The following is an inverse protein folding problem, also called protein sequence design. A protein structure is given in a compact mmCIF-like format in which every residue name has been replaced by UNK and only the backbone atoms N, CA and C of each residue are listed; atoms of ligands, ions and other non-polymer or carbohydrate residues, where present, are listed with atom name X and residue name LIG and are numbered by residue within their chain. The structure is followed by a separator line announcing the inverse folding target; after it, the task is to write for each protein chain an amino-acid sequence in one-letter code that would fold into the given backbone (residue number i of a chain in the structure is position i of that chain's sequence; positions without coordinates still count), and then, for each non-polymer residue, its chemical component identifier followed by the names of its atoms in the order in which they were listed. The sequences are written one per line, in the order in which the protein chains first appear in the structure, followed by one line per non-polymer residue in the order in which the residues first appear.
data_IF_030791850276
#
_entry.id   IF_030791850276
#
_cell.length_a   1.000
_cell.length_b   1.000
_cell.length_c   1.000
_cell.angle_alpha   90.00
_cell.angle_beta   90.00
_cell.angle_gamma   90.00
#
_symmetry.space_group_name_H-M   'P 1'
#
loop_
_entity.id
_entity.type
_entity.pdbx_description
1 polymer ?
#
# COMPACT_ATOMS: atom_id res chain seq x y z
N UNK A 1 -7.78 15.26 -7.87
CA UNK A 1 -7.88 14.24 -6.75
C UNK A 1 -7.53 14.88 -5.50
N UNK A 2 -7.77 14.27 -4.10
CA UNK A 2 -7.62 14.78 -2.48
C UNK A 2 -5.93 15.05 -2.75
N UNK A 3 -5.39 15.38 -2.19
CA UNK A 3 -3.95 15.55 -2.32
C UNK A 3 -3.61 14.09 -1.18
N UNK A 4 -2.51 13.49 -1.78
CA UNK A 4 -1.81 12.70 -0.82
C UNK A 4 -0.85 13.32 0.59
N UNK A 5 -1.34 13.84 1.76
CA UNK A 5 -0.06 14.32 2.46
C UNK A 5 0.87 13.39 2.95
N UNK A 6 1.81 13.60 2.76
CA UNK A 6 3.49 12.39 3.41
C UNK A 6 4.01 13.34 4.25
N UNK A 7 4.48 12.36 5.67
CA UNK A 7 5.50 12.80 7.02
C UNK A 7 6.50 11.89 6.55
N UNK A 8 7.28 12.94 6.23
CA UNK A 8 8.56 12.23 6.32
C UNK A 8 9.69 12.01 7.27
N UNK A 9 9.04 12.17 8.40
CA UNK A 9 9.34 11.97 9.70
C UNK A 9 8.72 11.86 10.94
N UNK A 10 7.75 10.66 10.58
CA UNK A 10 6.53 10.09 11.65
C UNK A 10 7.50 9.93 12.69
N UNK A 11 8.35 10.11 13.11
CA UNK A 11 9.03 9.90 14.54
C UNK A 11 9.40 11.34 15.05
N UNK A 12 9.31 12.14 14.84
CA UNK A 12 9.37 13.65 15.23
C UNK A 12 7.91 14.14 15.66
N UNK A 13 7.93 15.01 16.55
CA UNK A 13 6.58 15.63 16.79
C UNK A 13 6.46 16.92 15.71
N UNK A 14 5.72 17.75 16.06
CA UNK A 14 5.45 18.66 14.98
C UNK A 14 6.41 20.24 15.70
N UNK A 15 6.49 19.99 16.90
CA UNK A 15 7.16 20.51 18.38
C UNK A 15 8.91 20.78 17.64
N UNK A 16 9.03 19.72 17.51
CA UNK A 16 10.32 19.33 17.10
C UNK A 16 10.69 19.76 16.31
N UNK A 17 10.20 20.02 15.13
CA UNK A 17 10.28 20.35 13.58
C UNK A 17 10.71 21.11 13.50
N UNK A 18 9.14 22.46 14.35
CA UNK A 18 9.41 23.51 14.52
C UNK A 18 10.55 24.48 14.76
N UNK A 19 11.05 23.35 16.02
CA UNK A 19 12.70 23.88 17.04
C UNK A 19 13.80 24.00 16.17
N UNK A 20 13.69 22.56 15.02
CA UNK A 20 14.73 22.22 14.37
C UNK A 20 14.87 23.28 13.62
N UNK A 21 13.70 23.67 12.55
CA UNK A 21 13.21 24.38 11.71
C UNK A 21 13.87 25.67 11.73
N UNK A 22 13.70 26.61 12.83
CA UNK A 22 14.10 27.99 13.60
C UNK A 22 15.58 27.95 13.85
N UNK A 23 16.15 26.60 14.05
CA UNK A 23 17.57 26.92 14.13
C UNK A 23 18.37 27.13 12.54
N UNK A 24 17.63 26.86 11.82
CA UNK A 24 18.51 27.20 10.44
C UNK A 24 19.60 27.97 10.52
N UNK A 25 20.56 27.78 9.72
CA UNK A 25 22.34 28.60 9.98
C UNK A 25 22.09 29.87 8.39
N UNK A 26 21.97 31.12 8.70
CA UNK A 26 21.54 31.78 7.44
C UNK A 26 22.85 31.28 6.01
N UNK A 27 23.82 31.05 6.31
CA UNK A 27 24.92 30.47 5.21
C UNK A 27 24.35 29.10 4.83
N UNK A 28 23.40 28.31 5.55
CA UNK A 28 22.75 26.79 4.62
C UNK A 28 22.23 26.87 3.50
N UNK A 29 22.30 26.39 2.66
CA UNK A 29 21.00 26.05 1.64
C UNK A 29 20.07 25.70 2.46
N UNK A 30 18.97 25.63 1.87
CA UNK A 30 17.63 24.83 2.25
C UNK A 30 17.82 23.56 2.02
N UNK A 31 18.10 22.62 1.22
CA UNK A 31 18.58 21.64 0.78
C UNK A 31 19.39 21.17 2.08
N UNK A 32 20.75 21.61 2.02
CA UNK A 32 21.41 20.97 3.45
C UNK A 32 20.90 21.26 4.71
N UNK A 33 20.42 22.49 5.20
CA UNK A 33 19.79 22.39 6.33
C UNK A 33 18.98 21.66 6.84
N UNK A 34 17.87 20.85 5.58
CA UNK A 34 17.44 19.64 5.80
C UNK A 34 17.87 18.22 5.86
N UNK A 35 18.45 18.22 5.29
CA UNK A 35 19.46 17.35 4.82
C UNK A 35 20.43 17.05 6.73
N UNK A 36 20.76 18.25 7.51
CA UNK A 36 21.61 18.37 8.30
C UNK A 36 20.35 18.32 9.97
N UNK A 37 19.32 18.76 9.91
CA UNK A 37 18.48 18.98 11.12
C UNK A 37 18.01 17.56 10.56
N UNK A 38 17.37 17.04 9.86
CA UNK A 38 16.55 15.87 10.04
C UNK A 38 17.45 14.27 9.07
N UNK A 39 17.85 14.05 8.81
CA UNK A 39 18.81 13.56 7.52
C UNK A 39 17.79 13.24 6.89
N UNK A 40 17.15 13.88 5.90
CA UNK A 40 16.50 13.30 4.67
C UNK A 40 17.67 12.88 3.58
N UNK A 41 16.62 11.96 2.98
CA UNK A 41 17.85 11.82 1.60
C UNK A 41 17.78 12.44 0.48
N UNK A 42 18.04 12.54 -0.54
CA UNK A 42 18.57 13.32 -1.36
C UNK A 42 16.93 13.36 -2.09
N UNK A 43 16.26 12.25 -2.43
CA UNK A 43 15.24 11.76 -2.75
C UNK A 43 13.65 12.58 -2.21
N UNK A 44 13.84 12.32 -0.72
CA UNK A 44 12.73 13.29 0.24
C UNK A 44 13.14 14.17 -0.15
N UNK A 45 14.30 15.34 -0.21
CA UNK A 45 14.63 16.78 -0.34
C UNK A 45 13.79 16.94 -1.79
N UNK A 46 14.35 16.19 -2.85
CA UNK A 46 13.86 16.60 -3.81
C UNK A 46 12.39 16.87 -4.24
N UNK A 47 11.62 15.80 -3.99
CA UNK A 47 10.21 15.70 -3.97
C UNK A 47 9.57 16.67 -2.61
N UNK A 48 10.06 17.47 -1.54
CA UNK A 48 9.97 18.73 -0.89
C UNK A 48 9.90 19.64 -1.67
N UNK A 49 10.77 20.20 -2.75
CA UNK A 49 11.31 21.30 -3.39
C UNK A 49 10.02 20.94 -4.62
N UNK A 50 10.17 19.76 -5.10
CA UNK A 50 8.75 19.58 -6.33
C UNK A 50 7.64 19.98 -6.01
N UNK A 51 7.28 19.93 -4.73
CA UNK A 51 5.81 20.29 -4.57
C UNK A 51 5.86 21.18 -3.40
N UNK A 52 7.06 22.37 -3.73
CA UNK A 52 7.15 23.58 -2.47
C UNK A 52 6.58 23.45 -1.30
N UNK A 53 7.55 22.10 -0.76
CA UNK A 53 6.99 22.31 0.67
C UNK A 53 8.13 22.45 1.46
N UNK A 54 8.06 23.38 2.62
CA UNK A 54 8.48 23.60 3.84
C UNK A 54 9.00 22.50 5.02
N UNK A 55 7.19 22.21 5.22
CA UNK A 55 7.98 21.52 6.79
C UNK A 55 7.93 19.61 6.06
N UNK A 56 8.79 18.63 6.78
CA UNK A 56 8.77 17.58 6.08
C UNK A 56 7.93 17.23 6.92
N UNK A 57 6.97 17.37 7.84
CA UNK A 57 5.68 16.19 8.03
C UNK A 57 4.67 16.12 7.37
N UNK A 58 4.46 17.36 6.19
CA UNK A 58 3.60 18.05 5.70
C UNK A 58 3.86 18.36 4.22
N UNK A 59 4.23 17.33 3.34
CA UNK A 59 4.37 17.33 1.89
C UNK A 59 3.18 16.73 1.26
N UNK A 60 2.34 17.29 0.89
CA UNK A 60 1.09 17.67 -0.31
C UNK A 60 1.36 17.33 -1.55
N UNK A 61 1.45 16.02 -1.99
CA UNK A 61 1.40 15.30 -2.66
C UNK A 61 0.24 15.23 -3.99
N UNK A 62 0.02 16.43 -5.13
CA UNK A 62 -1.45 15.70 -6.10
C UNK A 62 -1.26 14.12 -6.51
N UNK A 63 -2.16 13.39 -6.78
CA UNK A 63 -2.08 12.39 -7.16
C UNK A 63 -2.54 11.97 -8.46
N UNK A 64 -2.43 11.78 -9.89
CA UNK A 64 -3.17 11.62 -10.84
C UNK A 64 -4.49 10.59 -11.37
N UNK A 65 -3.76 9.22 -10.63
CA UNK A 65 -4.52 7.97 -10.42
C UNK A 65 -3.10 7.00 -10.55
N UNK A 66 -3.84 5.64 -10.05
CA UNK A 66 -2.83 4.25 -9.81
C UNK A 66 -2.08 4.29 -11.27
N UNK A 67 -1.39 3.30 -11.60
CA UNK A 67 -0.71 2.85 -12.15
C UNK A 67 -1.82 1.88 -12.74
N UNK A 68 -1.74 1.42 -14.26
CA UNK A 68 -2.88 0.51 -14.77
C UNK A 68 -2.23 -0.97 -14.28
N UNK A 69 -2.91 -1.86 -15.00
CA UNK A 69 -2.89 -3.04 -13.98
C UNK A 69 -1.62 -4.25 -14.35
N UNK A 70 -1.25 -3.80 -15.84
CA UNK A 70 0.41 -4.55 -16.28
C UNK A 70 1.27 -4.37 -14.72
N UNK A 71 0.98 -3.33 -14.27
CA UNK A 71 2.34 -2.71 -13.01
C UNK A 71 1.57 -3.14 -11.79
N UNK A 72 0.33 -3.82 -11.51
CA UNK A 72 -0.10 -3.93 -10.48
C UNK A 72 0.28 -5.00 -9.94
N UNK A 73 0.50 -5.24 -8.32
CA UNK A 73 1.16 -6.99 -7.88
C UNK A 73 -0.23 -7.78 -7.25
N UNK A 74 -0.94 -7.07 -6.86
CA UNK A 74 -2.46 -7.95 -6.96
C UNK A 74 -3.72 -7.01 -7.81
N UNK A 75 -4.87 -7.36 -7.77
CA UNK A 75 -6.10 -6.69 -7.67
C UNK A 75 -7.17 -6.85 -7.25
N UNK A 76 -7.87 -5.60 -6.79
CA UNK A 76 -8.93 -5.81 -6.10
C UNK A 76 -10.37 -5.94 -7.08
N UNK A 77 -11.37 -6.31 -6.06
CA UNK A 77 -12.60 -6.96 -7.03
C UNK A 77 -12.54 -8.59 -7.18
N UNK A 78 -13.42 -9.31 -7.92
CA UNK A 78 -13.40 -10.79 -8.66
C UNK A 78 -14.68 -11.13 -8.02
N UNK A 79 -14.77 -12.44 -8.27
CA UNK A 79 -15.80 -13.31 -7.55
C UNK A 79 -16.23 -12.73 -6.16
N UNK A 80 -16.99 -12.54 -5.79
CA UNK A 80 -17.91 -12.24 -4.66
C UNK A 80 -18.27 -13.20 -3.95
N UNK A 81 -17.59 -12.98 -2.31
CA UNK A 81 -17.43 -14.19 -1.33
C UNK A 81 -18.51 -14.92 -1.26
N UNK A 82 -20.00 -13.98 -1.48
CA UNK A 82 -21.73 -15.31 -1.54
C UNK A 82 -22.01 -15.83 -2.86
N UNK A 83 -21.18 -15.77 -3.91
CA UNK A 83 -20.98 -16.84 -4.95
C UNK A 83 -20.42 -17.94 -4.64
N UNK A 84 -19.70 -18.18 -3.83
CA UNK A 84 -18.77 -19.32 -3.30
C UNK A 84 -19.33 -19.42 -2.39
N UNK A 85 -19.48 -21.06 -1.75
CA UNK A 85 -19.81 -22.01 -0.48
C UNK A 85 -18.30 -21.78 0.67
N UNK A 86 -18.76 -22.51 1.25
CA UNK A 86 -17.42 -23.00 2.58
C UNK A 86 -16.48 -23.54 1.73
N UNK A 87 -16.33 -24.37 0.87
CA UNK A 87 -15.30 -25.32 0.01
C UNK A 87 -15.03 -24.10 -0.87
N UNK A 88 -15.28 -22.82 -1.32
CA UNK A 88 -14.90 -22.40 -2.64
C UNK A 88 -15.61 -22.94 -3.42
N UNK A 89 -16.81 -23.63 -3.76
CA UNK A 89 -17.37 -24.14 -4.99
C UNK A 89 -18.62 -23.06 -5.06
N UNK A 90 -18.24 -23.02 -6.54
CA UNK A 90 -19.30 -21.91 -7.45
C UNK A 90 -20.56 -22.30 -6.88
N UNK A 91 -21.57 -21.66 -6.31
CA UNK A 91 -23.17 -22.08 -6.14
C UNK A 91 -24.03 -22.09 -7.50
N UNK A 92 -23.59 -21.73 -8.27
CA UNK A 92 -24.13 -21.77 -9.76
C UNK A 92 -23.65 -22.04 -10.31
N UNK A 93 -22.75 -22.94 -10.49
CA UNK A 93 -21.89 -24.11 -11.23
C UNK A 93 -21.59 -24.92 -10.64
N UNK A 94 -22.23 -25.60 -10.22
CA UNK A 94 -21.63 -26.90 -9.33
C UNK A 94 -20.47 -27.65 -9.94
N UNK A 95 -19.23 -27.95 -8.83
CA UNK A 95 -18.59 -28.81 -10.04
C UNK A 95 -17.02 -27.70 -10.31
N UNK A 96 -17.45 -26.64 -9.59
CA UNK A 96 -16.64 -25.60 -10.59
C UNK A 96 -15.66 -24.61 -9.21
N UNK A 97 -14.77 -24.40 -8.78
CA UNK A 97 -14.61 -23.70 -7.36
C UNK A 97 -13.60 -22.34 -8.04
N UNK A 98 -13.53 -21.42 -7.14
CA UNK A 98 -12.96 -20.10 -7.54
C UNK A 98 -11.85 -20.19 -6.16
N UNK A 99 -10.41 -19.70 -6.09
CA UNK A 99 -9.68 -20.04 -4.73
C UNK A 99 -8.61 -18.66 -5.31
N UNK A 100 -8.08 -18.18 -4.02
CA UNK A 100 -7.12 -17.48 -4.05
C UNK A 100 -7.19 -16.03 -4.34
N UNK A 101 -6.69 -15.40 -5.56
CA UNK A 101 -6.76 -13.67 -5.93
C UNK A 101 -7.94 -13.51 -6.91
N UNK A 102 -8.75 -15.08 -7.41
CA UNK A 102 -10.04 -14.52 -8.12
C UNK A 102 -10.39 -14.82 -7.15
N UNK A 103 -11.04 -14.58 -6.21
CA UNK A 103 -12.09 -14.28 -5.27
C UNK A 103 -11.85 -12.92 -4.81
N UNK A 104 -13.20 -11.82 -4.34
CA UNK A 104 -13.25 -10.79 -4.39
C UNK A 104 -12.43 -10.18 -2.60
N UNK A 105 -11.68 -10.04 -2.50
CA UNK A 105 -10.89 -9.86 -1.30
C UNK A 105 -9.26 -8.56 -1.20
N UNK A 106 -9.01 -8.01 -0.54
CA UNK A 106 -7.91 -7.34 -0.68
C UNK A 106 -6.82 -7.57 0.24
N UNK A 107 -5.96 -8.13 -0.16
CA UNK A 107 -4.27 -8.62 0.52
C UNK A 107 -3.58 -7.45 0.85
N UNK A 108 -2.99 -7.22 2.19
CA UNK A 108 -2.12 -6.81 2.20
C UNK A 108 -0.64 -6.75 1.65
N UNK A 109 0.17 -6.41 1.28
CA UNK A 109 1.91 -6.56 1.07
C UNK A 109 2.19 -7.16 2.26
N UNK A 110 3.13 -8.49 1.94
CA UNK A 110 3.68 -9.00 2.83
C UNK A 110 3.43 -10.50 3.14
N UNK A 111 3.35 -10.89 2.40
CA UNK A 111 2.92 -12.41 1.98
C UNK A 111 1.03 -13.15 2.04
N UNK A 112 -0.01 -12.31 2.42
CA UNK A 112 -0.62 -12.62 2.94
C UNK A 112 -1.32 -13.25 1.69
N UNK A 113 -1.15 -12.47 0.48
CA UNK A 113 -1.67 -12.97 -0.87
C UNK A 113 -1.67 -14.13 -0.88
N UNK A 114 -0.20 -14.88 -1.16
CA UNK A 114 0.27 -15.80 -1.16
C UNK A 114 -0.43 -17.07 0.00
N UNK A 115 -0.41 -16.67 1.56
CA UNK A 115 -1.13 -17.11 2.03
C UNK A 115 -2.80 -17.79 2.08
N UNK A 116 -3.56 -16.91 1.71
CA UNK A 116 -4.63 -17.16 1.06
C UNK A 116 -4.86 -18.29 -0.65
N UNK A 117 -4.27 -17.63 -1.04
CA UNK A 117 -3.99 -18.67 -2.22
C UNK A 117 -4.04 -19.85 -1.58
N UNK A 118 -3.09 -20.42 -0.96
CA UNK A 118 -2.76 -21.48 -0.17
C UNK A 118 -3.26 -22.15 0.13
N UNK A 119 -3.93 -21.12 1.79
CA UNK A 119 -5.15 -21.80 2.29
C UNK A 119 -6.47 -22.58 1.46
N UNK A 120 -6.88 -21.45 0.32
CA UNK A 120 -8.34 -21.91 0.19
C UNK A 120 -8.26 -22.67 -1.32
N UNK A 121 -6.98 -23.43 -1.78
CA UNK A 121 -6.94 -24.25 -2.24
C UNK A 121 -6.67 -25.46 -1.95
N UNK A 122 -5.84 -25.46 -0.41
CA UNK A 122 -6.35 -26.37 0.30
C UNK A 122 -7.61 -26.60 0.93
N UNK A 123 -8.35 -26.10 0.93
CA UNK A 123 -9.71 -26.45 1.45
C UNK A 123 -11.07 -26.83 0.24
N UNK A 124 -10.51 -26.30 -0.60
CA UNK A 124 -10.91 -26.67 -2.20
C UNK A 124 -10.75 -28.09 -2.53
N UNK A 125 -9.21 -28.60 -2.29
CA UNK A 125 -8.86 -29.03 -3.34
C UNK A 125 -9.09 -30.91 -2.01
N UNK A 126 -8.97 -30.59 -0.85
CA UNK A 126 -9.97 -31.47 0.05
C UNK A 126 -11.44 -31.90 -0.19
N UNK A 127 -12.03 -30.74 -0.47
CA UNK A 127 -13.37 -30.91 -0.54
C UNK A 127 -13.79 -31.96 -2.13
N UNK A 128 -13.06 -31.82 -3.06
CA UNK A 128 -12.70 -32.49 -4.63
C UNK A 128 -12.34 -33.72 -4.55
N UNK A 129 -11.72 -33.97 -3.60
CA UNK A 129 -11.34 -35.16 -3.13
C UNK A 129 -12.30 -36.19 -2.54
N UNK A 130 -13.27 -35.42 -1.66
CA UNK A 130 -14.29 -36.56 -1.51
C UNK A 130 -15.41 -36.18 -1.79
N UNK A 131 -15.80 -36.05 -2.49
CA UNK A 131 -16.78 -35.56 -3.71
C UNK A 131 -16.49 -36.54 -5.48
N UNK A 132 -15.13 -36.57 -5.58
CA UNK A 132 -15.11 -37.20 -6.60
C UNK A 132 -14.20 -38.69 -6.98
N UNK A 133 -14.29 -39.28 -5.24
CA UNK A 133 -13.92 -40.92 -5.12
C UNK A 133 -14.70 -41.61 -5.33
#
# INVERSE_FOLDING_TARGET
GEPLLIDLRPDLSPETIAAKLAKRKPKDSQSNALRKAFNLTPAAIGLMREVGATDPKRVSLMLTGPAGLARAISSAGGIARHEVDEHFQLRKVPGYYAVGEMLDWEAPTGGYLLQACFSTAVVAARHLLLTHT
#
